data_IF_454567229174
#
_entry.id   IF_454567229174
#
_cell.length_a   1.000
_cell.length_b   1.000
_cell.length_c   1.000
_cell.angle_alpha   90.00
_cell.angle_beta   90.00
_cell.angle_gamma   90.00
#
_symmetry.space_group_name_H-M   'P 1'
#
loop_
_entity.id
_entity.type
_entity.pdbx_description
1 polymer ?
#
# COMPACT_ATOMS: atom_id res chain seq x y z
N UNK A 1 -9.32 22.36 9.76
CA UNK A 1 -9.96 21.65 8.44
C UNK A 1 -8.30 21.35 7.82
N UNK A 2 -7.55 20.41 6.93
CA UNK A 2 -6.99 20.22 6.08
C UNK A 2 -7.16 21.31 4.83
N UNK A 3 -6.58 21.58 4.30
CA UNK A 3 -6.45 22.41 2.99
C UNK A 3 -7.33 21.52 1.95
N UNK A 4 -6.93 20.07 1.87
CA UNK A 4 -7.31 19.15 0.90
C UNK A 4 -9.04 19.48 1.09
N UNK A 5 -9.46 18.72 2.27
CA UNK A 5 -10.64 18.89 3.12
C UNK A 5 -11.63 19.81 3.05
N UNK A 6 -11.18 20.87 2.73
CA UNK A 6 -11.60 22.40 2.63
C UNK A 6 -12.23 22.39 1.01
N UNK A 7 -11.15 21.85 0.27
CA UNK A 7 -11.30 22.32 -1.45
C UNK A 7 -12.22 20.64 -1.52
N UNK A 8 -12.24 19.63 -1.27
CA UNK A 8 -13.36 18.43 -1.87
C UNK A 8 -14.39 18.76 -1.05
N UNK A 9 -14.69 19.14 0.48
CA UNK A 9 -15.98 19.20 0.91
C UNK A 9 -16.75 20.18 0.80
N UNK A 10 -16.22 21.38 1.00
CA UNK A 10 -16.59 22.97 1.14
C UNK A 10 -16.38 23.67 -0.32
N UNK A 11 -15.32 23.06 -1.26
CA UNK A 11 -15.49 23.81 -2.64
C UNK A 11 -14.45 25.04 -2.58
N UNK A 12 -13.82 25.34 -1.02
CA UNK A 12 -13.14 26.36 -0.99
C UNK A 12 -12.00 26.28 -1.62
N UNK A 13 -11.58 27.56 -2.14
CA UNK A 13 -10.24 27.91 -3.26
C UNK A 13 -9.44 27.76 -2.74
N UNK A 14 -8.23 26.78 -2.24
CA UNK A 14 -7.15 26.91 -1.79
C UNK A 14 -6.22 26.32 -2.07
N UNK A 15 -4.69 26.52 -2.25
CA UNK A 15 -3.58 25.78 -2.23
C UNK A 15 -3.57 24.65 -1.50
N UNK A 16 -3.23 23.28 -2.16
CA UNK A 16 -2.86 22.08 -1.78
C UNK A 16 -1.16 21.25 -2.57
N UNK A 17 -0.58 21.26 -1.65
CA UNK A 17 0.90 20.47 -2.28
C UNK A 17 0.83 18.82 -1.64
N UNK A 18 0.69 18.03 -2.42
CA UNK A 18 1.04 16.84 -2.29
C UNK A 18 1.45 15.71 -3.61
N UNK A 19 2.32 14.52 -2.84
CA UNK A 19 3.09 14.01 -4.09
C UNK A 19 2.52 12.79 -3.88
N UNK A 20 1.98 11.96 -4.85
CA UNK A 20 1.54 10.48 -4.82
C UNK A 20 2.02 9.44 -4.03
N UNK A 21 3.88 9.77 -4.54
CA UNK A 21 4.61 9.01 -3.74
C UNK A 21 5.73 9.73 -3.08
N UNK A 22 5.51 9.82 -2.37
CA UNK A 22 6.08 10.21 -0.97
C UNK A 22 7.11 9.72 -0.24
N UNK A 23 6.85 8.40 0.25
CA UNK A 23 8.15 7.52 1.30
C UNK A 23 9.33 6.89 0.50
N UNK A 24 10.07 6.66 0.41
CA UNK A 24 10.64 6.04 -0.65
C UNK A 24 12.52 5.74 -0.71
N UNK A 25 13.02 5.44 -1.09
CA UNK A 25 14.47 4.69 -1.02
C UNK A 25 14.71 6.14 -1.48
N UNK A 26 14.78 7.41 -1.50
CA UNK A 26 15.75 8.70 -1.63
C UNK A 26 15.65 9.31 -0.28
N UNK A 27 15.22 8.62 0.72
CA UNK A 27 15.19 9.31 1.89
C UNK A 27 15.95 8.69 2.81
N UNK A 28 17.09 9.28 3.50
CA UNK A 28 18.29 8.26 3.97
C UNK A 28 17.67 7.55 4.81
N UNK A 29 16.83 8.26 5.93
CA UNK A 29 15.68 7.32 6.97
C UNK A 29 15.15 6.11 6.49
N UNK A 30 14.34 6.04 5.49
CA UNK A 30 13.83 4.97 4.51
C UNK A 30 14.67 4.37 4.48
N UNK A 31 15.98 4.38 3.66
CA UNK A 31 17.36 3.57 3.85
C UNK A 31 17.60 2.61 4.88
N UNK A 32 17.40 3.64 6.14
CA UNK A 32 18.24 2.95 7.07
C UNK A 32 16.88 1.82 7.83
N UNK A 33 15.82 2.17 7.72
CA UNK A 33 14.97 1.42 8.13
C UNK A 33 14.59 0.49 6.96
N UNK A 34 14.63 0.02 6.05
CA UNK A 34 14.73 -0.90 4.87
C UNK A 34 15.97 -1.36 5.12
N UNK A 35 16.82 -1.20 5.85
CA UNK A 35 18.61 -2.30 5.71
C UNK A 35 18.25 -3.03 6.95
N UNK A 36 17.13 -2.42 7.71
CA UNK A 36 17.40 -2.94 9.28
C UNK A 36 16.11 -4.20 8.94
N UNK A 37 14.86 -4.05 8.01
CA UNK A 37 14.01 -4.72 7.31
C UNK A 37 13.70 -5.56 5.83
N UNK A 38 13.82 -6.56 5.97
CA UNK A 38 14.36 -7.23 4.84
C UNK A 38 13.21 -7.36 4.25
N UNK A 39 12.55 -8.27 4.67
CA UNK A 39 10.95 -8.86 4.39
C UNK A 39 9.78 -7.32 4.27
N UNK A 40 9.76 -7.07 2.99
CA UNK A 40 8.88 -6.05 2.71
C UNK A 40 7.71 -6.11 3.57
N UNK A 41 6.72 -7.50 3.19
CA UNK A 41 5.27 -7.54 3.80
C UNK A 41 5.16 -7.20 5.46
N UNK A 42 6.61 -7.62 5.81
CA UNK A 42 6.55 -7.86 7.68
C UNK A 42 6.87 -6.27 7.92
N UNK A 43 7.25 -5.40 7.07
CA UNK A 43 7.86 -4.07 6.79
C UNK A 43 6.00 -3.15 6.70
N UNK A 44 5.30 -3.79 6.13
CA UNK A 44 4.02 -2.85 5.59
C UNK A 44 2.98 -3.47 7.01
N UNK A 45 3.72 -4.57 7.59
CA UNK A 45 2.64 -4.86 8.49
C UNK A 45 2.96 -4.61 10.14
N UNK A 46 3.88 -3.80 10.26
CA UNK A 46 4.70 -3.38 11.00
C UNK A 46 4.27 -1.92 11.37
N UNK A 47 2.99 -1.54 12.42
CA UNK A 47 2.65 -0.39 12.48
C UNK A 47 2.97 0.45 12.81
N UNK A 48 4.07 0.62 14.11
CA UNK A 48 4.78 1.74 14.29
C UNK A 48 5.74 2.41 13.02
N UNK A 49 6.49 1.48 12.30
CA UNK A 49 7.72 1.69 11.16
C UNK A 49 6.96 2.08 9.63
N UNK A 50 5.90 1.28 9.58
CA UNK A 50 4.80 2.27 8.33
C UNK A 50 4.50 3.21 9.27
N UNK A 51 3.96 4.15 10.15
CA UNK A 51 3.52 5.10 10.46
C UNK A 51 5.08 6.37 10.79
N UNK A 52 5.87 5.69 10.97
CA UNK A 52 7.17 6.29 10.91
C UNK A 52 7.56 6.49 9.73
N UNK A 53 7.52 5.46 8.35
CA UNK A 53 7.96 5.96 7.05
C UNK A 53 7.11 6.70 6.86
N UNK A 54 5.44 6.58 7.30
CA UNK A 54 4.76 7.62 6.18
C UNK A 54 4.50 9.28 6.84
N UNK A 55 5.68 9.27 7.94
CA UNK A 55 5.74 10.95 8.72
C UNK A 55 6.73 11.27 7.95
N UNK A 56 7.92 10.27 7.32
CA UNK A 56 9.34 11.03 6.93
C UNK A 56 9.01 12.31 5.94
N UNK A 57 8.37 11.95 4.90
CA UNK A 57 8.22 13.12 3.65
C UNK A 57 7.98 14.33 4.44
N UNK A 58 7.02 14.18 5.33
CA UNK A 58 5.91 14.85 5.88
C UNK A 58 6.72 16.00 6.78
N UNK A 59 7.95 15.52 7.62
CA UNK A 59 8.97 16.31 8.40
C UNK A 59 9.60 16.85 7.23
N UNK A 60 10.03 16.82 6.16
CA UNK A 60 10.88 16.77 5.44
C UNK A 60 11.12 18.03 4.31
N UNK A 61 9.57 17.85 3.78
CA UNK A 61 8.98 18.62 2.86
C UNK A 61 7.99 19.90 3.00
N UNK A 62 7.36 19.60 4.54
CA UNK A 62 5.72 20.48 5.07
C UNK A 62 4.51 20.02 3.60
N UNK A 63 4.59 19.41 3.33
CA UNK A 63 3.08 18.91 2.35
C UNK A 63 2.52 18.92 3.24
N UNK A 64 0.99 18.76 2.57
CA UNK A 64 -0.36 19.37 3.37
C UNK A 64 -0.85 17.95 3.28
N UNK A 65 -0.37 16.49 2.57
CA UNK A 65 -1.05 15.54 2.88
C UNK A 65 -0.23 14.59 2.81
N UNK A 66 -0.68 13.49 3.34
CA UNK A 66 0.58 12.36 3.85
C UNK A 66 -0.14 11.05 3.43
N UNK A 67 0.56 10.53 2.60
CA UNK A 67 -0.27 8.65 1.99
C UNK A 67 0.79 7.88 3.44
N UNK A 68 -0.31 7.10 3.99
CA UNK A 68 0.11 5.68 4.40
C UNK A 68 1.16 4.94 3.78
N UNK A 69 1.80 4.37 4.37
CA UNK A 69 3.32 3.69 3.46
C UNK A 69 2.34 2.23 3.92
N UNK A 70 2.02 1.53 3.06
CA UNK A 70 1.42 0.26 2.59
C UNK A 70 1.78 -0.56 1.27
N UNK A 71 1.04 -1.49 0.85
CA UNK A 71 1.04 -2.22 -0.80
C UNK A 71 0.02 -2.11 -1.02
N UNK A 72 -0.60 -2.60 -2.19
CA UNK A 72 -2.08 -2.96 -2.48
C UNK A 72 -1.78 -4.40 -2.95
N UNK A 73 -0.76 -5.15 -2.47
CA UNK A 73 -0.71 -6.33 -2.12
C UNK A 73 -0.55 -6.68 -0.78
N UNK A 74 -1.05 -6.21 0.07
CA UNK A 74 -1.22 -6.18 1.49
C UNK A 74 -3.02 -7.16 1.11
N UNK A 75 -3.53 -7.07 0.05
CA UNK A 75 -5.17 -7.56 -0.18
C UNK A 75 -4.49 -9.06 -0.46
N UNK A 76 -4.19 -9.64 -1.40
CA UNK A 76 -3.76 -10.59 -1.68
C UNK A 76 -3.60 -11.82 -0.28
N UNK A 77 -2.38 -10.93 0.04
CA UNK A 77 -1.75 -11.59 1.26
C UNK A 77 -2.67 -11.94 2.23
N UNK A 78 -3.61 -11.15 2.69
CA UNK A 78 -4.75 -11.14 3.48
C UNK A 78 -5.61 -12.16 2.79
N UNK A 79 -5.73 -12.54 1.55
CA UNK A 79 -6.59 -13.45 1.39
C UNK A 79 -5.50 -14.88 0.95
N UNK A 80 -4.57 -14.74 1.90
CA UNK A 80 -3.65 -16.19 1.94
C UNK A 80 -2.87 -16.34 0.62
N UNK A 81 -2.80 -15.33 -0.22
CA UNK A 81 -1.72 -15.62 -1.55
C UNK A 81 -0.67 -15.24 -0.87
N UNK A 82 0.38 -16.35 -0.81
CA UNK A 82 1.90 -16.10 -0.86
C UNK A 82 2.40 -14.86 -1.57
N UNK A 83 3.11 -13.39 -0.82
CA UNK A 83 3.53 -12.69 -1.98
C UNK A 83 4.72 -12.15 -1.46
N UNK A 84 6.11 -12.12 -1.79
CA UNK A 84 7.45 -11.88 -1.91
C UNK A 84 7.97 -10.81 -3.00
N UNK A 85 8.61 -10.62 -2.19
CA UNK A 85 9.33 -9.25 -3.12
C UNK A 85 10.68 -9.48 -2.85
N UNK A 86 11.03 -9.69 -4.33
CA UNK A 86 12.15 -10.20 -4.58
C UNK A 86 13.11 -9.71 -5.56
N UNK A 87 14.91 -9.03 -4.94
CA UNK A 87 15.57 -8.36 -5.48
C UNK A 87 15.61 -8.32 -7.34
N UNK A 88 15.01 -6.90 -7.46
CA UNK A 88 15.60 -6.99 -9.04
C UNK A 88 13.99 -7.74 -9.98
N UNK A 89 13.38 -8.45 -9.78
CA UNK A 89 11.97 -8.94 -9.74
C UNK A 89 10.96 -8.27 -8.98
N UNK A 90 10.37 -8.15 -8.37
CA UNK A 90 9.73 -7.06 -7.51
C UNK A 90 8.63 -8.16 -6.84
N UNK A 91 7.79 -7.84 -6.89
CA UNK A 91 6.58 -8.91 -6.33
C UNK A 91 6.34 -9.78 -6.95
N UNK A 92 6.62 -11.00 -6.16
CA UNK A 92 6.13 -12.47 -6.85
C UNK A 92 5.23 -13.21 -5.95
N UNK A 93 4.03 -13.40 -6.49
CA UNK A 93 2.94 -14.21 -6.11
C UNK A 93 2.87 -15.53 -6.00
N UNK A 94 2.47 -16.57 -5.46
CA UNK A 94 2.23 -17.61 -5.60
C UNK A 94 0.74 -18.08 -6.02
N UNK A 95 1.11 -19.14 -6.96
CA UNK A 95 -0.43 -19.62 -8.06
C UNK A 95 -1.46 -19.45 -6.69
N UNK A 96 -2.46 -18.97 -7.85
CA UNK A 96 -3.65 -18.11 -7.73
C UNK A 96 -4.38 -19.96 -7.08
N UNK A 97 -4.72 -20.23 -5.75
CA UNK A 97 -5.61 -21.23 -5.51
C UNK A 97 -6.98 -20.92 -4.92
N UNK A 98 -8.38 -21.00 -5.83
CA UNK A 98 -9.43 -20.88 -5.85
C UNK A 98 -10.06 -21.14 -4.41
N UNK A 99 -9.97 -22.34 -3.89
CA UNK A 99 -10.09 -23.25 -2.99
C UNK A 99 -9.72 -22.51 -1.83
N UNK A 100 -8.29 -22.10 -1.57
CA UNK A 100 -8.42 -21.25 -0.58
C UNK A 100 -8.54 -19.67 -0.45
N UNK A 101 -8.91 -19.35 -1.99
CA UNK A 101 -9.50 -17.94 -1.76
C UNK A 101 -11.02 -18.08 -1.51
N UNK A 102 -12.01 -18.68 -1.74
CA UNK A 102 -13.41 -18.97 -1.27
C UNK A 102 -13.23 -19.38 0.06
N UNK A 103 -12.11 -20.01 0.90
CA UNK A 103 -12.60 -20.33 2.29
C UNK A 103 -11.60 -19.17 3.04
N UNK A 104 -11.79 -17.82 2.23
CA UNK A 104 -11.78 -16.51 3.15
C UNK A 104 -12.89 -16.27 4.28
N UNK A 105 -12.93 -15.91 5.18
CA UNK A 105 -13.73 -15.30 5.98
C UNK A 105 -13.31 -13.96 5.85
N UNK A 106 -14.22 -12.98 6.42
CA UNK A 106 -14.13 -11.84 6.43
C UNK A 106 -13.60 -11.39 7.83
N UNK A 107 -13.47 -12.57 9.16
CA UNK A 107 -12.75 -11.89 10.01
C UNK A 107 -11.48 -12.36 10.05
N UNK A 108 -11.49 -13.29 9.62
CA UNK A 108 -9.26 -13.65 9.27
C UNK A 108 -8.58 -12.80 7.94
N UNK A 109 -9.92 -12.11 6.95
CA UNK A 109 -9.14 -11.04 6.21
C UNK A 109 -8.91 -10.07 7.40
N UNK A 110 -9.85 -9.29 8.06
CA UNK A 110 -9.75 -8.57 8.35
C UNK A 110 -8.87 -8.09 9.67
N UNK A 111 -8.55 -9.14 10.33
CA UNK A 111 -7.58 -9.62 11.62
C UNK A 111 -6.46 -9.46 10.98
N UNK A 112 -5.78 -9.95 9.72
CA UNK A 112 -4.40 -10.19 8.92
C UNK A 112 -4.30 -8.85 8.47
N UNK A 113 -5.04 -7.74 8.46
CA UNK A 113 -5.02 -6.33 7.51
C UNK A 113 -5.21 -5.70 9.04
N UNK A 114 -5.55 -6.14 10.02
CA UNK A 114 -5.12 -4.97 11.61
C UNK A 114 -4.03 -4.18 11.55
N UNK A 115 -3.17 -4.95 11.53
CA UNK A 115 -1.47 -3.83 11.75
C UNK A 115 -1.59 -3.04 10.27
N UNK A 116 -1.86 -2.86 9.10
CA UNK A 116 -2.34 -1.93 8.81
C UNK A 116 -3.09 -0.75 9.08
N UNK A 117 -4.29 -0.74 9.69
CA UNK A 117 -5.43 -0.20 10.38
C UNK A 117 -4.62 0.53 11.02
N UNK A 118 -4.05 -0.22 12.34
CA UNK A 118 -3.04 0.21 13.32
C UNK A 118 -2.31 1.50 12.61
N UNK A 119 -1.60 1.19 11.68
CA UNK A 119 -0.43 1.96 11.44
C UNK A 119 -1.56 3.81 11.13
N UNK A 120 -2.41 3.36 10.29
CA UNK A 120 -3.62 4.76 10.34
C UNK A 120 -4.01 5.41 10.79
N UNK A 121 -4.29 4.70 12.39
CA UNK A 121 -4.66 4.98 13.81
C UNK A 121 -3.07 6.04 14.17
N UNK A 122 -2.27 5.38 14.50
CA UNK A 122 -1.00 5.73 15.02
C UNK A 122 -0.79 7.25 14.38
N UNK A 123 -0.62 6.94 12.85
CA UNK A 123 -0.03 8.04 11.72
C UNK A 123 -1.33 9.48 12.38
N UNK A 124 -2.77 8.68 12.18
CA UNK A 124 -3.57 9.81 12.39
C UNK A 124 -3.04 10.88 13.69
N UNK A 125 -3.02 9.86 14.76
CA UNK A 125 -2.79 10.42 16.24
C UNK A 125 -1.90 11.66 15.74
N UNK A 126 -0.25 11.26 15.45
CA UNK A 126 1.11 11.77 14.78
C UNK A 126 1.08 12.90 14.19
N UNK A 127 0.27 12.32 13.22
CA UNK A 127 -0.13 13.74 12.13
C UNK A 127 -0.42 14.80 12.50
N UNK A 128 -0.17 16.28 11.97
CA UNK A 128 -0.95 17.19 12.60
C UNK A 128 -2.30 17.52 11.81
N UNK A 129 -3.46 18.00 12.66
CA UNK A 129 -4.56 18.03 12.51
C UNK A 129 -5.26 18.64 11.44
N UNK A 130 -3.74 20.00 10.80
CA UNK A 130 -4.29 20.54 9.39
C UNK A 130 -3.67 19.66 8.23
N UNK A 131 -3.13 18.44 8.17
CA UNK A 131 -2.91 17.95 7.22
C UNK A 131 -3.38 16.74 6.88
N UNK A 132 -3.83 16.44 5.97
CA UNK A 132 -5.07 14.97 5.54
C UNK A 132 -4.13 13.73 5.24
N UNK A 133 -4.61 13.06 5.91
CA UNK A 133 -3.66 11.41 5.79
C UNK A 133 -4.66 10.42 4.59
N UNK A 134 -3.88 10.35 3.68
CA UNK A 134 -4.68 9.91 2.56
C UNK A 134 -4.48 8.12 2.37
N UNK A 135 -5.49 7.18 2.57
CA UNK A 135 -5.43 5.89 2.81
C UNK A 135 -5.20 5.14 0.79
N UNK A 136 -5.29 4.34 0.87
CA UNK A 136 -4.87 3.72 -1.01
C UNK A 136 -5.34 2.01 -1.15
N UNK A 137 -5.99 1.72 -2.23
CA UNK A 137 -5.99 0.42 -1.89
C UNK A 137 -6.49 -0.03 -3.62
N UNK A 138 -5.42 -1.24 -4.13
CA UNK A 138 -5.51 -1.46 -5.47
C UNK A 138 -7.26 -1.60 -6.06
N UNK A 139 -7.33 -1.63 -7.33
CA UNK A 139 -8.12 -1.38 -8.09
C UNK A 139 -8.45 -3.27 -8.26
N UNK A 140 -9.73 -3.74 -7.60
CA UNK A 140 -10.64 -5.19 -7.85
C UNK A 140 -9.81 -5.11 -9.19
N UNK A 141 -9.79 -5.17 -10.45
CA UNK A 141 -8.87 -5.64 -11.89
C UNK A 141 -7.88 -6.05 -11.81
N UNK A 142 -6.94 -4.73 -11.16
CA UNK A 142 -5.51 -4.35 -10.88
C UNK A 142 -5.24 -5.78 -10.27
N UNK A 143 -5.55 -6.09 -9.08
CA UNK A 143 -5.29 -6.73 -8.06
C UNK A 143 -5.71 -8.32 -9.00
N UNK A 144 -6.70 -8.51 -8.92
CA UNK A 144 -7.13 -9.63 -9.95
C UNK A 144 -6.03 -10.12 -11.06
N UNK A 145 -4.98 -9.57 -11.35
CA UNK A 145 -4.53 -9.28 -12.67
C UNK A 145 -2.98 -10.24 -11.73
N UNK A 146 -2.82 -9.16 -10.73
CA UNK A 146 -1.68 -9.83 -10.00
C UNK A 146 -1.69 -11.10 -9.19
N UNK A 147 -3.25 -11.68 -8.94
CA UNK A 147 -3.28 -12.47 -8.86
C UNK A 147 -3.07 -13.91 -9.29
N UNK A 148 -3.66 -13.70 -10.40
CA UNK A 148 -3.40 -15.00 -11.47
C UNK A 148 -2.38 -14.74 -12.91
N UNK A 149 -2.08 -13.27 -12.81
CA UNK A 149 -1.00 -13.45 -14.58
C UNK A 149 0.73 -13.72 -13.54
N UNK A 150 1.03 -13.51 -12.07
CA UNK A 150 2.30 -13.40 -12.08
C UNK A 150 3.67 -14.54 -12.30
N UNK A 151 3.11 -15.86 -12.72
CA UNK A 151 4.00 -16.59 -13.83
C UNK A 151 4.53 -16.42 -14.99
N UNK A 152 4.19 -15.31 -15.46
CA UNK A 152 4.33 -15.10 -17.22
C UNK A 152 4.74 -13.81 -17.36
N UNK A 153 5.34 -12.57 -16.72
CA UNK A 153 6.56 -11.65 -16.72
C UNK A 153 7.45 -11.88 -18.31
N UNK A 154 7.75 -13.33 -18.67
CA UNK A 154 8.99 -13.92 -19.07
C UNK A 154 8.13 -14.19 -20.74
N UNK A 155 7.00 -14.08 -20.75
CA UNK A 155 6.66 -14.50 -21.81
C UNK A 155 5.28 -13.05 -22.85
N UNK A 156 5.59 -12.78 -24.09
CA UNK A 156 5.23 -11.40 -24.43
C UNK A 156 3.57 -12.05 -24.19
N UNK A 157 2.49 -11.11 -23.63
CA UNK A 157 1.04 -11.12 -23.32
C UNK A 157 0.64 -11.24 -25.23
N UNK A 158 0.52 -12.32 -25.23
CA UNK A 158 -0.15 -12.61 -26.71
C UNK A 158 -1.18 -12.36 -26.62
N UNK A 159 -2.15 -11.08 -27.25
CA UNK A 159 -3.15 -10.79 -27.09
C UNK A 159 -4.39 -11.50 -27.41
N UNK A 160 -3.49 -12.29 -28.09
CA UNK A 160 -4.80 -13.20 -28.86
C UNK A 160 -5.43 -14.92 -28.12
N UNK A 161 -4.92 -14.65 -26.55
CA UNK A 161 -5.41 -15.66 -25.63
C UNK A 161 -6.32 -15.28 -25.22
N UNK A 162 -6.92 -13.79 -24.91
CA UNK A 162 -7.76 -13.36 -24.45
C UNK A 162 -9.79 -13.42 -24.71
N UNK A 163 -9.79 -15.02 -24.99
CA UNK A 163 -11.05 -14.57 -25.69
C UNK A 163 -11.63 -15.84 -24.69
N UNK A 164 -11.97 -15.42 -23.87
CA UNK A 164 -12.94 -15.47 -22.59
C UNK A 164 -13.68 -14.79 -22.28
N UNK A 165 -14.84 -14.77 -22.84
CA UNK A 165 -16.23 -14.46 -22.52
C UNK A 165 -16.80 -14.49 -23.55
#
# INVERSE_FOLDING_TARGET
MSNIKEILINKKICKSVWFMRQAGRYLPEFRKIRSQNQNFINLCLNSELSSEITLQPIKRFDLDSAIIFSDILMVPHALNQKVEFVKNQGPVLEEFNFKKFLNNDKISFTQKLYPVYKAIQITREKLDKNKSLIGFIGAPWTLLIYMLVVKERKKEIDCNSCSIL
#
